data_IF_606507876789
#
_entry.id   IF_606507876789
#
_cell.length_a   1.000
_cell.length_b   1.000
_cell.length_c   1.000
_cell.angle_alpha   90.00
_cell.angle_beta   90.00
_cell.angle_gamma   90.00
#
_symmetry.space_group_name_H-M   'P 1'
#
loop_
_entity.id
_entity.type
_entity.pdbx_description
1 polymer ?
#
# COMPACT_ATOMS: atom_id res chain seq x y z
N UNK A 1 -4.16 -75.53 55.07
CA UNK A 1 -5.00 -74.36 55.05
C UNK A 1 -3.37 -73.70 54.61
N UNK A 2 -3.06 -73.27 53.21
CA UNK A 2 -2.35 -72.42 53.67
C UNK A 2 -2.42 -70.72 52.97
N UNK A 3 -2.11 -70.20 54.04
CA UNK A 3 -1.83 -68.44 53.63
C UNK A 3 -1.42 -68.24 52.09
N UNK A 4 -1.70 -67.73 50.94
CA UNK A 4 -1.27 -66.67 50.13
C UNK A 4 -0.89 -65.58 50.79
N UNK A 5 0.82 -65.79 50.59
CA UNK A 5 1.48 -64.17 51.04
C UNK A 5 0.83 -63.25 49.80
N UNK A 6 0.49 -62.36 49.45
CA UNK A 6 0.06 -61.31 48.59
C UNK A 6 1.44 -60.49 49.33
N UNK A 7 1.89 -60.66 47.97
CA UNK A 7 3.71 -59.49 47.58
C UNK A 7 2.86 -58.25 47.17
N UNK A 8 3.42 -57.28 47.73
CA UNK A 8 3.26 -55.99 47.31
C UNK A 8 4.40 -55.40 46.49
N UNK A 9 3.78 -54.64 45.37
CA UNK A 9 3.90 -54.34 44.11
C UNK A 9 4.93 -53.51 44.66
N UNK A 10 5.67 -53.04 45.21
CA UNK A 10 6.99 -52.40 45.42
C UNK A 10 7.56 -52.11 43.94
N UNK A 11 7.73 -51.28 43.31
CA UNK A 11 8.31 -51.52 42.06
C UNK A 11 7.83 -49.64 40.73
N UNK A 12 7.04 -48.93 41.42
CA UNK A 12 7.03 -47.61 40.26
C UNK A 12 6.81 -46.73 40.92
N UNK A 13 6.83 -46.53 42.24
CA UNK A 13 6.71 -45.25 43.28
C UNK A 13 7.98 -43.91 42.69
N UNK A 14 8.80 -44.60 42.29
CA UNK A 14 10.60 -43.85 41.86
C UNK A 14 10.18 -43.07 40.56
N UNK A 15 9.38 -43.18 39.97
CA UNK A 15 9.11 -43.15 38.47
C UNK A 15 8.02 -41.73 38.07
N UNK A 16 7.35 -42.12 38.61
CA UNK A 16 6.06 -40.90 38.55
C UNK A 16 6.42 -39.74 38.65
N UNK A 17 7.28 -39.19 39.21
CA UNK A 17 7.77 -37.74 39.36
C UNK A 17 8.65 -37.47 38.38
N UNK A 18 9.63 -38.26 37.74
CA UNK A 18 10.19 -37.57 36.82
C UNK A 18 9.76 -37.96 35.29
N UNK A 19 8.40 -38.86 35.39
CA UNK A 19 7.81 -39.22 33.90
C UNK A 19 6.87 -37.94 34.18
N UNK A 20 6.20 -37.12 35.33
CA UNK A 20 5.39 -35.91 34.93
C UNK A 20 6.30 -35.03 34.71
N UNK A 21 7.06 -34.50 35.35
CA UNK A 21 8.35 -33.36 35.33
C UNK A 21 8.55 -33.50 33.31
N UNK A 22 9.09 -34.61 33.04
CA UNK A 22 9.26 -34.78 31.27
C UNK A 22 8.29 -34.28 30.73
N UNK A 23 6.78 -35.03 30.95
CA UNK A 23 5.56 -34.72 30.27
C UNK A 23 5.18 -33.47 30.35
N UNK A 24 5.73 -32.21 31.62
CA UNK A 24 5.55 -31.08 31.54
C UNK A 24 6.19 -30.38 30.61
N UNK A 25 7.54 -30.89 31.07
CA UNK A 25 8.44 -29.64 30.05
C UNK A 25 8.02 -30.34 28.34
N UNK A 26 7.69 -31.02 28.22
CA UNK A 26 7.44 -31.35 27.03
C UNK A 26 5.97 -30.11 26.41
N UNK A 27 4.95 -30.50 27.26
CA UNK A 27 4.28 -29.55 26.92
C UNK A 27 4.34 -28.23 27.13
N UNK A 28 4.91 -27.90 27.99
CA UNK A 28 5.53 -26.72 27.93
C UNK A 28 6.53 -26.62 26.68
N UNK A 29 7.16 -26.61 26.23
CA UNK A 29 7.76 -26.55 25.61
C UNK A 29 7.25 -26.64 24.09
N UNK A 30 6.14 -27.47 23.96
CA UNK A 30 4.92 -27.59 22.98
C UNK A 30 4.04 -26.20 22.57
N UNK A 31 3.71 -25.64 23.75
CA UNK A 31 3.17 -24.14 24.15
C UNK A 31 3.78 -22.96 23.75
N UNK A 32 5.08 -23.06 24.36
CA UNK A 32 6.25 -22.19 23.69
C UNK A 32 6.31 -22.46 22.02
N UNK A 33 6.25 -23.34 21.47
CA UNK A 33 6.73 -23.51 20.18
C UNK A 33 5.58 -22.91 19.78
N UNK A 34 4.57 -23.45 19.62
CA UNK A 34 2.75 -23.21 18.95
C UNK A 34 2.60 -21.24 19.50
N UNK A 35 2.73 -20.91 20.28
CA UNK A 35 2.78 -19.62 20.77
C UNK A 35 3.66 -18.72 19.66
N UNK A 36 4.89 -19.05 19.60
CA UNK A 36 5.82 -18.38 18.57
C UNK A 36 5.14 -18.49 16.99
N UNK A 37 4.64 -19.47 16.36
CA UNK A 37 4.16 -19.52 15.46
C UNK A 37 3.13 -19.08 15.29
N UNK A 38 2.07 -18.84 15.60
CA UNK A 38 0.71 -18.13 16.30
C UNK A 38 1.29 -16.12 16.09
N UNK A 39 2.26 -16.03 16.89
CA UNK A 39 2.91 -14.46 16.91
C UNK A 39 3.30 -14.21 15.52
N UNK A 40 4.00 -15.09 15.07
CA UNK A 40 4.71 -15.04 13.60
C UNK A 40 3.42 -14.40 12.49
N UNK A 41 2.76 -15.67 12.63
CA UNK A 41 1.94 -15.95 11.51
C UNK A 41 1.07 -14.41 11.82
N UNK A 42 0.51 -13.57 12.70
CA UNK A 42 0.33 -12.21 12.98
C UNK A 42 0.20 -11.45 12.27
N UNK A 43 1.37 -11.26 12.75
CA UNK A 43 2.66 -10.44 12.21
C UNK A 43 2.98 -10.18 10.64
N UNK A 44 3.15 -11.33 10.54
CA UNK A 44 2.94 -11.26 8.70
C UNK A 44 1.52 -11.28 8.13
N UNK A 45 0.45 -11.10 9.00
CA UNK A 45 -1.04 -10.81 8.00
C UNK A 45 -1.05 -9.61 8.35
N UNK A 46 -0.37 -8.71 9.70
CA UNK A 46 -0.43 -6.97 9.55
C UNK A 46 0.29 -6.27 8.98
N UNK A 47 1.41 -6.91 8.33
CA UNK A 47 2.36 -6.48 7.54
C UNK A 47 2.11 -6.39 5.86
N UNK A 48 1.61 -7.31 5.39
CA UNK A 48 0.57 -7.57 4.09
C UNK A 48 -0.88 -6.75 4.25
N UNK A 49 -1.71 -6.62 5.41
CA UNK A 49 -2.61 -5.69 5.38
C UNK A 49 -2.37 -4.20 5.34
N UNK A 50 -0.87 -3.74 6.09
CA UNK A 50 -0.43 -2.58 6.08
C UNK A 50 0.24 -2.10 4.85
N UNK A 51 0.36 -2.96 3.86
CA UNK A 51 1.26 -3.39 2.76
C UNK A 51 0.11 -2.86 1.42
N UNK A 52 -0.81 -3.90 1.35
CA UNK A 52 -2.08 -3.71 1.08
C UNK A 52 -2.79 -2.18 1.04
N UNK A 53 -3.11 -1.62 2.23
CA UNK A 53 -3.36 -0.38 2.56
C UNK A 53 -2.80 0.84 2.25
N UNK A 54 -1.67 0.78 2.25
CA UNK A 54 -0.18 2.00 1.64
C UNK A 54 -0.56 1.90 0.20
N UNK A 55 -0.79 0.77 -0.09
CA UNK A 55 -0.67 0.81 -1.91
C UNK A 55 -1.89 1.47 -2.33
N UNK A 56 -2.73 1.12 -2.01
CA UNK A 56 -4.55 1.49 -2.30
C UNK A 56 -4.59 3.45 -1.92
N UNK A 57 -3.86 3.61 -1.08
CA UNK A 57 -3.37 5.27 -0.69
C UNK A 57 -2.83 5.57 -1.65
N UNK A 58 -1.40 4.81 -2.35
CA UNK A 58 -0.53 5.46 -3.10
C UNK A 58 -1.48 5.67 -4.77
N UNK A 59 -2.02 4.61 -4.87
CA UNK A 59 -3.69 4.64 -6.32
C UNK A 59 -4.09 5.89 -5.81
N UNK A 60 -5.17 5.49 -5.07
CA UNK A 60 -6.02 6.85 -4.29
C UNK A 60 -5.15 8.40 -4.96
N UNK A 61 -3.85 8.49 -4.31
CA UNK A 61 -3.48 10.01 -4.94
C UNK A 61 -3.19 10.07 -6.15
N UNK A 62 -2.85 8.85 -6.82
CA UNK A 62 -2.30 9.01 -8.80
C UNK A 62 -3.43 9.09 -8.92
N UNK A 63 -4.90 8.91 -9.03
CA UNK A 63 -5.72 8.80 -9.22
C UNK A 63 -6.61 10.38 -8.96
N UNK A 64 -6.17 10.86 -8.00
CA UNK A 64 -6.74 12.43 -7.57
C UNK A 64 -5.78 12.99 -8.47
N UNK A 65 -4.55 13.03 -8.51
CA UNK A 65 -3.53 13.93 -9.25
C UNK A 65 -4.24 13.80 -10.61
N UNK A 66 -4.50 12.74 -11.16
CA UNK A 66 -5.04 12.68 -12.69
C UNK A 66 -5.96 13.23 -13.02
N UNK A 67 -7.00 13.56 -12.31
CA UNK A 67 -8.24 13.63 -12.41
C UNK A 67 -8.07 15.18 -12.07
N UNK A 68 -7.28 16.23 -11.30
CA UNK A 68 -6.81 17.14 -11.25
C UNK A 68 -6.57 18.02 -12.74
N UNK A 69 -5.54 17.34 -13.42
CA UNK A 69 -5.02 17.26 -14.20
C UNK A 69 -6.05 17.49 -15.17
N UNK A 70 -6.97 16.23 -15.58
CA UNK A 70 -7.99 16.06 -16.36
C UNK A 70 -8.93 17.82 -16.34
N UNK A 71 -9.10 18.06 -15.29
CA UNK A 71 -9.82 19.73 -15.08
C UNK A 71 -9.08 20.72 -15.09
N UNK A 72 -7.82 20.49 -14.94
CA UNK A 72 -6.97 21.64 -15.25
C UNK A 72 -5.42 21.27 -15.73
N UNK A 73 -5.27 21.71 -17.33
CA UNK A 73 -3.86 21.14 -17.06
C UNK A 73 -2.24 21.89 -16.74
N UNK A 74 -2.74 22.89 -15.84
CA UNK A 74 -2.04 23.37 -14.70
C UNK A 74 -2.14 22.93 -13.58
N UNK A 75 -2.80 22.05 -13.05
CA UNK A 75 -3.32 22.07 -11.46
C UNK A 75 -1.82 21.35 -11.15
N UNK A 76 -2.04 22.00 -10.03
CA UNK A 76 -0.48 21.50 -8.75
C UNK A 76 -0.60 20.29 -8.66
N UNK A 77 0.28 20.00 -7.13
CA UNK A 77 0.49 19.05 -6.90
C UNK A 77 -1.44 19.13 -5.98
N UNK A 78 -1.52 17.81 -5.98
CA UNK A 78 -3.00 17.69 -5.16
C UNK A 78 -2.29 18.27 -3.37
N UNK A 79 -1.33 17.62 -3.08
CA UNK A 79 -0.22 17.84 -1.80
C UNK A 79 -0.52 16.46 -1.47
N UNK A 80 -0.46 17.01 0.64
CA UNK A 80 -1.35 15.83 1.31
C UNK A 80 -2.25 16.12 1.67
N UNK A 81 -2.91 14.23 1.85
CA UNK A 81 -4.22 14.65 1.99
C UNK A 81 -4.43 13.30 2.99
N UNK A 82 -5.24 13.74 4.13
CA UNK A 82 -5.50 12.49 5.15
C UNK A 82 -7.02 11.71 4.83
N UNK A 83 -7.09 10.58 4.76
CA UNK A 83 -7.88 10.06 4.53
C UNK A 83 -8.82 9.58 5.97
N UNK A 84 -7.76 9.98 7.09
CA UNK A 84 -8.79 10.23 8.50
C UNK A 84 -8.63 8.02 9.04
N UNK A 85 -8.84 7.78 9.83
CA UNK A 85 -8.71 6.07 10.60
C UNK A 85 -8.43 6.55 11.74
N UNK A 86 -8.82 5.09 12.46
CA UNK A 86 -7.73 4.65 13.72
C UNK A 86 -8.00 3.20 14.12
N UNK A 87 -7.44 2.88 14.68
CA UNK A 87 -5.79 3.42 15.29
C UNK A 87 -4.70 4.21 14.32
N UNK A 88 -5.19 3.72 12.85
CA UNK A 88 -3.72 4.22 11.91
C UNK A 88 -4.81 5.33 11.18
N UNK A 89 -4.03 6.27 10.99
CA UNK A 89 -4.74 7.15 9.47
C UNK A 89 -3.36 7.14 8.78
N UNK A 90 -4.56 6.61 7.31
CA UNK A 90 -4.23 7.23 6.04
C UNK A 90 -3.71 8.10 5.29
N UNK A 91 -2.52 8.32 4.92
CA UNK A 91 -2.01 9.67 4.36
C UNK A 91 -1.94 9.23 3.03
N UNK A 92 -1.72 10.21 1.86
CA UNK A 92 -1.43 10.20 0.71
C UNK A 92 -0.55 11.50 0.27
N UNK A 93 0.53 11.09 -0.43
CA UNK A 93 1.47 12.72 -0.88
C UNK A 93 1.50 12.51 -2.37
N UNK A 94 1.17 13.59 -3.01
CA UNK A 94 1.61 13.28 -4.31
C UNK A 94 2.32 14.78 -5.04
N UNK A 95 3.41 13.80 -5.86
CA UNK A 95 4.31 15.16 -7.08
C UNK A 95 4.11 14.76 -7.96
N UNK A 96 3.89 15.78 -8.87
CA UNK A 96 4.12 15.86 -10.42
C UNK A 96 5.06 16.65 -10.89
N UNK A 97 5.79 15.91 -11.68
CA UNK A 97 7.30 16.39 -12.59
C UNK A 97 6.58 16.38 -14.18
N UNK A 98 6.39 17.38 -14.69
CA UNK A 98 6.30 17.54 -16.07
C UNK A 98 7.79 17.00 -17.17
N UNK A 99 7.71 15.91 -17.63
CA UNK A 99 8.65 15.14 -18.48
C UNK A 99 8.50 15.89 -19.80
N UNK A 100 9.76 16.19 -21.00
CA UNK A 100 10.03 17.20 -21.60
C UNK A 100 10.84 15.76 -22.43
N UNK A 101 9.73 15.20 -23.40
CA UNK A 101 10.29 14.50 -24.76
C UNK A 101 10.93 14.99 -25.79
N UNK A 102 12.77 14.73 -25.34
CA UNK A 102 13.60 15.99 -25.82
C UNK A 102 13.41 15.71 -27.64
N UNK A 103 12.48 15.30 -28.22
CA UNK A 103 12.67 15.12 -29.47
C UNK A 103 11.80 16.31 -29.49
N UNK A 104 10.83 17.06 -29.20
CA UNK A 104 10.21 17.75 -29.42
C UNK A 104 10.11 19.35 -29.03
N UNK A 105 11.43 19.37 -28.50
CA UNK A 105 12.03 21.24 -27.95
C UNK A 105 10.89 21.82 -27.51
N UNK A 106 10.55 21.10 -26.35
CA UNK A 106 9.08 21.85 -26.07
C UNK A 106 9.54 21.82 -24.19
N UNK A 107 9.16 22.85 -23.62
CA UNK A 107 9.07 22.82 -22.32
C UNK A 107 7.36 22.67 -21.41
N UNK A 108 7.52 22.05 -20.53
CA UNK A 108 6.23 21.86 -19.84
C UNK A 108 5.24 23.08 -20.19
N UNK A 109 5.81 24.63 -19.81
CA UNK A 109 4.39 25.69 -19.99
C UNK A 109 4.08 25.71 -21.51
N UNK A 110 4.85 25.14 -22.45
CA UNK A 110 4.02 25.24 -23.93
C UNK A 110 2.57 24.86 -23.01
N UNK A 111 1.67 25.84 -24.41
CA UNK A 111 0.21 25.29 -24.79
C UNK A 111 0.35 24.75 -25.46
N UNK A 112 0.56 23.19 -25.40
CA UNK A 112 0.28 22.15 -26.14
C UNK A 112 -0.88 21.23 -26.21
N UNK A 113 -1.40 20.69 -27.25
CA UNK A 113 -2.29 19.95 -27.00
C UNK A 113 -2.47 18.80 -26.46
N UNK A 114 -0.89 18.16 -25.96
CA UNK A 114 -0.08 16.62 -25.51
C UNK A 114 0.56 17.17 -24.22
N UNK A 115 0.62 16.98 -22.63
CA UNK A 115 1.68 16.38 -21.92
C UNK A 115 1.51 15.32 -21.26
N UNK A 116 2.61 15.05 -20.91
CA UNK A 116 3.16 13.97 -20.48
C UNK A 116 4.11 14.11 -18.58
N UNK A 117 3.44 13.57 -18.15
CA UNK A 117 3.36 13.97 -16.60
C UNK A 117 3.52 12.81 -16.15
N UNK A 118 5.46 12.47 -15.36
CA UNK A 118 5.68 11.74 -14.02
C UNK A 118 4.93 12.07 -12.43
N UNK A 119 3.90 11.09 -12.53
CA UNK A 119 3.66 11.65 -11.00
C UNK A 119 3.87 10.70 -9.78
N UNK A 120 4.25 10.40 -9.08
CA UNK A 120 4.81 10.26 -7.89
C UNK A 120 3.44 10.74 -6.33
N UNK A 121 3.03 9.26 -6.24
CA UNK A 121 1.99 9.34 -4.91
C UNK A 121 2.61 8.27 -4.01
N UNK A 122 2.89 8.45 -2.91
CA UNK A 122 2.91 8.09 -1.23
C UNK A 122 2.21 7.71 -0.86
N UNK A 123 1.73 6.42 -0.64
CA UNK A 123 0.62 6.26 0.79
C UNK A 123 1.14 6.01 1.68
N UNK A 124 1.08 6.56 3.09
CA UNK A 124 1.84 6.56 4.48
C UNK A 124 0.39 6.20 5.17
N UNK A 125 0.95 5.10 6.37
CA UNK A 125 -0.05 4.64 7.43
C UNK A 125 0.79 5.63 8.82
N UNK A 126 0.12 6.37 9.41
CA UNK A 126 0.72 6.61 10.64
C UNK A 126 0.32 6.17 11.53
N UNK A 127 0.46 5.89 12.84
CA UNK A 127 -0.17 5.74 14.24
C UNK A 127 0.60 6.79 15.40
N UNK A 128 -0.60 7.93 15.45
CA UNK A 128 -0.60 8.81 15.60
C UNK A 128 0.80 9.45 15.00
N UNK A 129 1.76 10.45 15.90
CA UNK A 129 3.14 10.91 14.97
C UNK A 129 3.81 10.23 14.64
N UNK A 130 4.18 8.70 14.62
CA UNK A 130 5.05 7.90 13.79
C UNK A 130 4.33 7.19 12.47
N UNK A 131 5.48 7.15 11.74
CA UNK A 131 4.73 6.60 10.36
C UNK A 131 5.09 5.22 10.60
N UNK A 132 4.43 4.14 10.36
CA UNK A 132 4.64 2.74 10.43
C UNK A 132 4.10 2.05 9.18
N UNK A 133 4.21 2.49 8.07
CA UNK A 133 4.61 2.04 6.97
C UNK A 133 4.16 2.74 5.43
N UNK A 134 4.69 2.95 4.63
CA UNK A 134 4.57 3.61 3.61
C UNK A 134 5.14 2.97 2.17
N UNK A 135 4.22 3.15 0.83
CA UNK A 135 4.59 2.52 -0.13
C UNK A 135 4.35 4.21 -1.32
N UNK A 136 4.85 3.82 -2.50
CA UNK A 136 5.21 4.77 -3.33
C UNK A 136 4.87 3.73 -4.81
N UNK A 137 4.09 4.61 -5.61
CA UNK A 137 3.51 3.91 -6.51
C UNK A 137 3.85 5.26 -7.72
N UNK A 138 4.93 4.98 -8.84
CA UNK A 138 4.87 5.98 -9.78
C UNK A 138 4.12 5.55 -11.07
N UNK A 139 3.53 6.82 -11.73
CA UNK A 139 2.69 6.61 -13.15
C UNK A 139 3.47 7.52 -14.27
N UNK A 140 3.59 7.48 -15.59
CA UNK A 140 4.08 8.57 -16.30
C UNK A 140 2.43 8.19 -17.36
N UNK A 141 2.03 9.46 -17.55
CA UNK A 141 0.94 9.46 -18.20
C UNK A 141 0.43 10.80 -19.19
N UNK A 142 0.50 10.22 -20.03
CA UNK A 142 0.22 11.27 -21.34
C UNK A 142 -1.31 11.58 -20.96
N UNK A 143 -1.91 13.05 -21.10
CA UNK A 143 -2.67 13.43 -20.74
C UNK A 143 -3.36 14.48 -22.46
N UNK A 144 -4.19 14.24 -23.30
CA UNK A 144 -4.33 14.56 -24.25
C UNK A 144 -5.56 16.33 -24.18
N UNK A 145 -5.49 17.36 -24.35
CA UNK A 145 -6.30 18.24 -24.19
C UNK A 145 -6.86 18.83 -25.46
N UNK A 146 -8.21 18.95 -25.66
CA UNK A 146 -8.83 19.53 -26.86
C UNK A 146 -8.87 20.81 -26.28
N UNK A 147 -7.77 21.63 -27.69
CA UNK A 147 -7.54 23.46 -27.70
C UNK A 147 -6.46 23.17 -28.19
N UNK A 148 -5.83 23.33 -29.78
CA UNK A 148 -5.06 23.90 -30.19
C UNK A 148 -5.75 25.11 -31.36
N UNK A 149 -4.91 26.26 -31.29
CA UNK A 149 -4.99 27.07 -31.94
C UNK A 149 -5.93 26.85 -33.64
N UNK A 150 -6.09 25.33 -33.85
CA UNK A 150 -6.29 24.79 -35.26
C UNK A 150 -7.74 23.96 -34.68
N UNK A 151 -8.78 24.66 -34.78
CA UNK A 151 -10.11 23.96 -34.88
C UNK A 151 -10.32 22.59 -35.24
N UNK A 152 -9.93 21.71 -34.15
CA UNK A 152 -10.16 20.27 -34.47
C UNK A 152 -11.84 20.09 -34.26
N UNK A 153 -12.05 19.10 -35.14
CA UNK A 153 -13.74 19.05 -35.43
C UNK A 153 -14.04 18.21 -34.17
N UNK A 154 -14.75 18.44 -33.56
CA UNK A 154 -15.38 17.62 -32.12
C UNK A 154 -15.33 18.26 -31.10
N UNK A 155 -14.24 19.16 -30.72
CA UNK A 155 -13.99 20.13 -29.74
C UNK A 155 -14.85 20.82 -29.38
N UNK A 156 -15.32 21.51 -28.04
CA UNK A 156 -16.28 22.32 -27.83
C UNK A 156 -15.74 24.03 -28.07
N UNK A 157 -16.13 25.07 -29.04
CA UNK A 157 -15.55 26.08 -29.45
C UNK A 157 -16.13 26.92 -28.59
N UNK A 158 -15.09 27.86 -28.32
CA UNK A 158 -15.08 29.17 -27.25
C UNK A 158 -15.41 28.86 -25.76
N UNK A 159 -14.42 29.20 -24.86
CA UNK A 159 -14.39 30.13 -23.42
C UNK A 159 -14.35 29.18 -22.72
N UNK A 160 -14.01 27.99 -22.71
CA UNK A 160 -13.47 27.00 -21.72
C UNK A 160 -12.12 27.36 -22.04
N UNK A 161 -11.29 27.43 -20.25
CA UNK A 161 -10.17 27.06 -20.67
C UNK A 161 -9.86 25.67 -20.60
N UNK A 162 -9.62 25.22 -21.51
CA UNK A 162 -9.55 23.77 -22.17
C UNK A 162 -10.44 22.63 -21.32
N UNK A 163 -11.34 22.90 -21.77
CA UNK A 163 -12.39 21.80 -21.11
C UNK A 163 -12.59 20.28 -21.89
N UNK A 164 -12.31 19.52 -20.46
CA UNK A 164 -12.19 18.29 -21.08
C UNK A 164 -11.05 17.26 -21.90
N UNK A 165 -10.36 16.38 -20.64
CA UNK A 165 -9.04 15.72 -21.95
C UNK A 165 -10.06 14.89 -22.54
N UNK A 166 -9.26 14.51 -23.96
CA UNK A 166 -10.06 13.76 -24.91
C UNK A 166 -9.12 12.17 -24.80
N UNK A 167 -7.87 12.27 -23.64
CA UNK A 167 -7.87 11.13 -23.90
C UNK A 167 -6.58 10.74 -22.63
N UNK A 168 -6.44 10.16 -21.41
CA UNK A 168 -5.32 9.55 -20.89
C UNK A 168 -4.94 8.28 -21.17
N UNK A 169 -3.46 8.50 -21.52
CA UNK A 169 -2.79 7.10 -21.94
C UNK A 169 -1.63 7.08 -20.78
N UNK A 170 -1.97 5.81 -19.65
CA UNK A 170 -1.06 5.34 -18.94
C UNK A 170 -0.06 4.99 -19.60
N UNK A 171 1.29 5.35 -19.70
CA UNK A 171 2.09 5.08 -20.42
C UNK A 171 3.16 3.99 -19.60
N UNK A 172 3.22 4.12 -18.34
CA UNK A 172 3.80 3.34 -16.85
C UNK A 172 2.99 3.54 -15.36
N UNK A 173 2.95 2.49 -14.84
CA UNK A 173 2.25 2.31 -13.61
C UNK A 173 3.37 1.30 -12.85
N UNK A 174 3.99 1.64 -12.06
CA UNK A 174 4.63 0.79 -11.26
C UNK A 174 4.83 1.21 -9.63
N UNK A 175 4.49 -0.09 -9.25
CA UNK A 175 4.64 0.02 -7.79
C UNK A 175 6.42 0.30 -7.44
N UNK A 176 6.44 0.84 -6.66
CA UNK A 176 8.13 1.03 -5.94
C UNK A 176 8.20 0.89 -4.67
#
# INVERSE_FOLDING_TARGET
MNPLVSRPYRGQEGLALPVTLFALAVLALLTAALAGTSTAELESERLVDWDRRALYLAEAGLEHQIFALKQNKDAGDVGTVSMGGSPLEGRYNVIRQCVTLASAGGTCTDNRESRTWRITSRGELWQGATLVHTRTVEALVEIRYCGGADNVEGCPTAGALYGSPEAVLVQRWEPR
#
